data_IF_614320802293
#
_entry.id   IF_614320802293
#
_cell.length_a   1.000
_cell.length_b   1.000
_cell.length_c   1.000
_cell.angle_alpha   90.00
_cell.angle_beta   90.00
_cell.angle_gamma   90.00
#
_symmetry.space_group_name_H-M   'P 1'
#
loop_
_entity.id
_entity.type
_entity.pdbx_description
1 polymer ?
#
# COMPACT_ATOMS: atom_id res chain seq x y z
N UNK A 1 15.18 27.64 -3.06
CA UNK A 1 14.18 26.87 -3.02
C UNK A 1 14.08 26.27 -3.65
N UNK A 2 14.03 25.90 -3.87
CA UNK A 2 13.49 24.85 -3.91
C UNK A 2 12.42 24.76 -4.47
N UNK A 3 12.16 25.41 -4.51
CA UNK A 3 10.70 24.90 -4.52
C UNK A 3 10.59 24.24 -4.81
N UNK A 4 10.41 23.93 -4.68
CA UNK A 4 9.26 22.78 -5.32
C UNK A 4 9.36 22.20 -5.48
N UNK A 5 10.16 20.73 -4.48
CA UNK A 5 10.11 19.58 -4.59
C UNK A 5 8.86 19.06 -4.54
N UNK A 6 7.77 18.72 -5.01
CA UNK A 6 6.63 18.06 -4.73
C UNK A 6 6.75 17.37 -4.02
N UNK A 7 5.45 17.23 -2.95
CA UNK A 7 5.62 16.17 -2.17
C UNK A 7 4.75 14.54 -2.82
N UNK A 8 5.72 13.54 -2.27
CA UNK A 8 5.05 12.23 -2.78
C UNK A 8 4.77 11.30 -2.08
N UNK A 9 3.86 10.66 -1.77
CA UNK A 9 3.19 9.81 -0.95
C UNK A 9 2.73 8.26 -2.24
N UNK A 10 3.09 7.24 -1.47
CA UNK A 10 3.65 5.77 -2.11
C UNK A 10 2.01 5.15 -1.10
N UNK A 11 0.97 4.54 -1.99
CA UNK A 11 0.06 3.79 -1.21
C UNK A 11 -0.04 2.46 -1.46
N UNK A 12 -0.08 1.46 -0.65
CA UNK A 12 0.18 0.22 -1.17
C UNK A 12 -1.38 -0.56 -0.75
N UNK A 13 -2.61 -0.92 -1.58
CA UNK A 13 -3.81 -1.26 -1.27
C UNK A 13 -3.91 -2.68 -1.88
N UNK A 14 -3.70 -3.75 -1.20
CA UNK A 14 -4.03 -5.01 -1.85
C UNK A 14 -4.95 -6.20 -2.59
N UNK A 15 -5.91 -5.24 -1.72
CA UNK A 15 -7.24 -6.30 -2.09
C UNK A 15 -8.60 -4.87 -2.27
N UNK A 16 -9.67 -5.13 -2.79
CA UNK A 16 -10.63 -4.32 -3.73
C UNK A 16 -10.94 -3.42 -2.20
N UNK A 17 -11.61 -3.69 -1.14
CA UNK A 17 -12.07 -2.71 -0.03
C UNK A 17 -10.96 -1.81 0.07
N UNK A 18 -9.47 -2.39 0.31
CA UNK A 18 -8.37 -1.13 0.07
C UNK A 18 -8.09 -0.15 -0.49
N UNK A 19 -8.58 -0.67 -2.08
CA UNK A 19 -8.20 0.25 -3.23
C UNK A 19 -9.43 1.23 -3.21
N UNK A 20 -10.30 1.05 -2.61
CA UNK A 20 -11.76 2.06 -2.66
C UNK A 20 -11.26 2.89 -1.86
N UNK A 21 -11.34 2.64 -0.32
CA UNK A 21 -10.48 3.73 0.41
C UNK A 21 -9.47 4.01 0.23
N UNK A 22 -7.92 3.84 -0.34
CA UNK A 22 -7.62 4.62 -0.62
C UNK A 22 -7.72 5.54 -1.82
N UNK A 23 -8.44 4.87 -2.96
CA UNK A 23 -8.60 6.03 -4.15
C UNK A 23 -9.43 7.21 -3.23
N UNK A 24 -10.71 6.86 -2.67
CA UNK A 24 -11.47 7.82 -2.04
C UNK A 24 -10.95 8.74 -1.09
N UNK A 25 -9.14 8.64 -0.52
CA UNK A 25 -8.69 9.53 0.23
C UNK A 25 -7.58 10.47 -0.63
N UNK A 26 -7.30 9.51 -1.78
CA UNK A 26 -6.50 10.52 -3.22
C UNK A 26 -7.44 11.85 -3.42
N UNK A 27 -9.01 11.39 -4.02
CA UNK A 27 -9.48 12.36 -4.23
C UNK A 27 -9.87 13.31 -3.65
N UNK A 28 -10.36 13.06 -2.09
CA UNK A 28 -10.04 14.01 -1.12
C UNK A 28 -8.97 15.11 -0.51
N UNK A 29 -8.16 14.26 -0.78
CA UNK A 29 -6.75 14.95 -0.35
C UNK A 29 -6.55 16.03 -1.83
N UNK A 30 -6.76 15.79 -3.18
CA UNK A 30 -6.17 16.37 -3.96
C UNK A 30 -6.92 17.73 -4.06
N UNK A 31 -8.04 17.62 -3.88
CA UNK A 31 -9.34 18.97 -3.17
C UNK A 31 -8.08 19.62 -2.57
N UNK A 32 -7.28 19.31 -1.84
CA UNK A 32 -6.89 20.36 -0.78
C UNK A 32 -5.57 21.03 -1.10
N UNK A 33 -5.03 19.78 -1.89
CA UNK A 33 -3.35 20.19 -2.52
C UNK A 33 -3.05 19.26 -3.50
N UNK A 34 -3.69 19.88 -4.51
CA UNK A 34 -3.29 19.05 -6.20
C UNK A 34 -2.01 19.07 -6.62
N UNK A 35 -1.11 19.48 -5.87
CA UNK A 35 0.50 19.05 -6.46
C UNK A 35 0.79 17.72 -5.76
N UNK A 36 0.24 17.36 -4.78
CA UNK A 36 0.85 16.10 -4.36
C UNK A 36 0.91 14.78 -5.31
N UNK A 37 1.60 14.21 -5.22
CA UNK A 37 1.92 12.78 -6.38
C UNK A 37 1.73 11.66 -5.86
N UNK A 38 0.82 11.15 -6.26
CA UNK A 38 0.33 10.05 -5.63
C UNK A 38 0.91 8.61 -6.44
N UNK A 39 1.89 7.45 -5.77
CA UNK A 39 1.94 6.27 -6.79
C UNK A 39 1.32 5.11 -5.81
N UNK A 40 0.97 4.74 -6.83
CA UNK A 40 0.33 2.90 -5.80
C UNK A 40 0.52 1.90 -6.57
N UNK A 41 0.33 0.65 -5.54
CA UNK A 41 -0.30 -0.61 -5.96
C UNK A 41 -1.77 -0.77 -5.73
N UNK A 42 -2.34 -0.78 -6.08
CA UNK A 42 -3.51 -0.85 -6.69
C UNK A 42 -4.44 -1.71 -7.60
N UNK A 43 -6.08 -1.86 -7.60
CA UNK A 43 -6.84 -2.34 -8.61
C UNK A 43 -7.01 -1.44 -9.16
N UNK A 44 -9.13 -1.56 -9.76
CA UNK A 44 -9.59 -0.53 -10.66
C UNK A 44 -10.22 0.67 -10.46
N UNK A 45 -10.37 1.11 -8.70
CA UNK A 45 -10.17 2.10 -8.30
C UNK A 45 -9.23 2.90 -8.38
N UNK A 46 -8.08 2.99 -8.12
CA UNK A 46 -6.86 3.62 -7.74
C UNK A 46 -6.74 3.63 -9.43
N UNK A 47 -6.84 3.22 -10.67
CA UNK A 47 -6.42 2.85 -11.69
C UNK A 47 -7.54 3.86 -12.19
N UNK A 48 -8.77 4.57 -11.84
CA UNK A 48 -9.49 5.59 -12.17
C UNK A 48 -9.23 7.05 -11.60
N UNK A 49 -8.23 6.68 -10.51
CA UNK A 49 -7.92 8.39 -9.87
C UNK A 49 -6.95 8.78 -10.82
N UNK A 50 -6.47 9.93 -9.76
CA UNK A 50 -4.83 10.20 -10.09
C UNK A 50 -3.54 9.86 -9.94
N UNK A 51 -3.15 8.52 -9.42
CA UNK A 51 -2.32 7.87 -9.19
C UNK A 51 -1.87 6.99 -9.99
N UNK A 52 -0.32 7.01 -10.10
CA UNK A 52 0.53 7.01 -10.94
C UNK A 52 0.58 4.59 -10.61
N UNK A 53 -0.09 4.11 -11.48
CA UNK A 53 -0.51 2.67 -10.91
C UNK A 53 1.03 1.94 -11.32
N UNK A 54 1.93 2.05 -10.35
CA UNK A 54 3.04 1.12 -10.50
C UNK A 54 2.84 -0.39 -10.30
N UNK A 55 2.11 -0.74 -9.66
CA UNK A 55 1.53 -2.49 -9.66
C UNK A 55 0.35 -2.66 -9.57
N UNK A 56 -0.54 -3.59 -10.74
CA UNK A 56 -1.65 -4.00 -10.46
C UNK A 56 -1.99 -5.32 -9.22
N UNK A 57 -2.68 -4.82 -8.23
CA UNK A 57 -2.60 -5.63 -7.51
C UNK A 57 -3.19 -7.23 -7.49
N UNK A 58 -4.45 -6.77 -8.50
CA UNK A 58 -5.46 -7.60 -9.06
C UNK A 58 -4.77 -8.88 -9.46
N UNK A 59 -3.21 -8.74 -10.51
CA UNK A 59 -2.21 -9.96 -10.42
C UNK A 59 -1.88 -11.02 -9.65
N UNK A 60 -1.83 -10.73 -8.20
CA UNK A 60 -1.58 -11.76 -7.54
C UNK A 60 -2.98 -12.39 -6.81
N UNK A 61 -4.31 -12.19 -7.02
CA UNK A 61 -5.48 -12.49 -6.91
C UNK A 61 -5.63 -13.91 -8.17
N UNK A 62 -5.47 -13.18 -9.43
CA UNK A 62 -5.62 -13.82 -10.49
C UNK A 62 -4.85 -14.98 -10.39
N UNK A 63 -3.29 -14.72 -10.25
CA UNK A 63 -2.86 -15.89 -10.46
C UNK A 63 -3.02 -17.30 -9.17
N UNK A 64 -3.19 -16.44 -8.15
CA UNK A 64 -3.30 -17.34 -7.08
C UNK A 64 -4.55 -18.23 -7.11
N UNK A 65 -5.53 -18.19 -7.90
CA UNK A 65 -6.67 -18.96 -8.22
C UNK A 65 -6.31 -20.63 -8.83
N UNK A 66 -4.89 -20.16 -9.44
CA UNK A 66 -4.40 -21.43 -10.10
C UNK A 66 -3.70 -22.37 -9.74
N UNK A 67 -2.74 -21.68 -8.88
CA UNK A 67 -1.75 -22.30 -7.86
C UNK A 67 -1.14 -21.91 -6.75
N UNK A 68 -0.81 -22.26 -5.48
CA UNK A 68 0.02 -21.15 -4.69
C UNK A 68 1.43 -21.17 -5.09
N UNK A 69 2.16 -21.63 -5.80
CA UNK A 69 3.50 -21.61 -5.68
C UNK A 69 3.62 -20.28 -7.08
N UNK A 70 2.53 -20.30 -7.83
CA UNK A 70 2.26 -19.10 -8.60
C UNK A 70 2.35 -18.01 -8.05
N UNK A 71 1.15 -17.95 -7.41
CA UNK A 71 0.93 -16.85 -6.23
C UNK A 71 2.11 -15.96 -5.15
N UNK A 72 3.07 -17.37 -4.78
CA UNK A 72 4.20 -16.85 -4.01
C UNK A 72 5.36 -16.28 -4.31
N UNK A 73 5.27 -16.62 -6.07
CA UNK A 73 6.10 -16.17 -6.92
C UNK A 73 5.76 -14.57 -7.15
N UNK A 74 4.53 -14.52 -7.46
CA UNK A 74 4.07 -12.89 -7.85
C UNK A 74 3.81 -12.08 -6.73
N UNK A 75 3.75 -12.49 -5.43
CA UNK A 75 4.16 -11.65 -4.52
C UNK A 75 5.67 -11.49 -4.09
N UNK A 76 6.38 -12.14 -4.50
CA UNK A 76 8.04 -11.97 -4.28
C UNK A 76 8.22 -10.96 -5.14
N UNK A 77 7.68 -10.89 -6.20
CA UNK A 77 7.66 -10.41 -7.75
C UNK A 77 7.37 -8.47 -6.91
N UNK A 78 6.08 -8.69 -6.64
CA UNK A 78 5.38 -7.60 -5.76
C UNK A 78 6.65 -6.93 -4.91
N UNK A 79 7.06 -7.19 -4.12
CA UNK A 79 7.64 -6.97 -2.83
C UNK A 79 8.77 -6.08 -3.57
N UNK A 80 9.57 -6.96 -4.23
CA UNK A 80 10.64 -6.55 -5.39
C UNK A 80 10.73 -4.97 -5.84
N UNK A 81 9.48 -5.30 -6.64
CA UNK A 81 8.92 -3.92 -7.24
C UNK A 81 8.76 -2.56 -6.11
N UNK A 82 7.94 -3.44 -5.11
CA UNK A 82 7.68 -1.91 -4.01
C UNK A 82 8.89 -1.85 -3.50
N UNK A 83 9.63 -2.41 -3.17
CA UNK A 83 10.99 -1.87 -2.64
C UNK A 83 11.62 -1.14 -3.25
N UNK A 84 11.61 -1.86 -4.82
CA UNK A 84 12.84 -1.15 -5.48
C UNK A 84 11.81 0.68 -5.81
N UNK A 85 10.81 0.58 -5.96
CA UNK A 85 9.90 1.82 -6.34
C UNK A 85 10.62 2.86 -5.60
N UNK A 86 10.23 2.39 -3.72
CA UNK A 86 10.49 3.24 -2.58
C UNK A 86 11.78 4.06 -2.34
N UNK A 87 13.06 2.87 -2.73
CA UNK A 87 14.57 2.96 -2.75
C UNK A 87 14.62 4.39 -4.17
N UNK A 88 14.04 4.09 -5.12
CA UNK A 88 14.47 5.03 -6.25
C UNK A 88 13.74 6.51 -5.80
N UNK A 89 12.54 6.40 -5.26
CA UNK A 89 12.05 7.31 -5.31
C UNK A 89 11.66 8.37 -3.96
N UNK A 90 12.14 7.71 -2.98
CA UNK A 90 12.05 7.94 -1.57
C UNK A 90 10.71 8.80 -1.37
N UNK A 91 9.74 8.14 -0.89
CA UNK A 91 8.03 8.84 -0.94
C UNK A 91 8.02 9.76 0.90
N UNK A 92 7.56 11.29 0.33
CA UNK A 92 7.07 11.61 1.86
C UNK A 92 7.13 10.97 2.91
N UNK A 93 5.60 9.96 2.27
CA UNK A 93 5.16 9.02 3.66
C UNK A 93 4.87 7.76 2.27
N UNK A 94 4.68 6.90 2.79
CA UNK A 94 4.17 5.45 2.43
C UNK A 94 3.02 4.93 3.42
N UNK A 95 1.89 5.27 2.58
CA UNK A 95 0.63 4.90 3.40
C UNK A 95 -0.14 2.87 2.92
N UNK A 96 -0.03 2.37 4.08
CA UNK A 96 -0.08 0.94 3.67
C UNK A 96 -1.78 0.68 4.26
N UNK A 97 -2.51 0.15 3.39
CA UNK A 97 -3.79 -0.06 3.40
C UNK A 97 -4.09 -1.41 3.37
N UNK A 98 -4.36 -2.27 5.18
CA UNK A 98 -4.78 -3.40 4.93
C UNK A 98 -3.70 -4.31 4.53
N UNK A 99 -3.73 -5.82 3.69
CA UNK A 99 -2.79 -6.48 3.14
C UNK A 99 -1.87 -6.54 4.10
N UNK A 100 -2.52 -7.01 4.76
CA UNK A 100 -1.43 -7.29 6.54
C UNK A 100 -0.44 -7.45 6.54
N UNK A 101 0.40 -8.89 5.81
CA UNK A 101 1.14 -9.54 5.42
C UNK A 101 2.50 -8.95 4.17
N UNK A 102 1.92 -8.75 3.20
CA UNK A 102 3.12 -7.99 2.72
C UNK A 102 3.19 -6.61 2.96
N UNK A 103 2.30 -5.77 3.76
CA UNK A 103 2.69 -4.13 4.32
C UNK A 103 3.89 -4.05 5.21
N UNK A 104 3.46 -5.38 6.15
CA UNK A 104 4.52 -5.36 7.16
C UNK A 104 5.85 -5.43 7.00
N UNK A 105 6.38 -6.18 5.86
CA UNK A 105 7.48 -6.32 5.16
C UNK A 105 7.80 -4.99 4.59
N UNK A 106 7.07 -4.30 4.31
CA UNK A 106 7.26 -2.95 3.43
C UNK A 106 7.59 -1.78 4.47
N UNK A 107 6.80 -2.04 5.64
CA UNK A 107 6.53 -1.23 6.40
C UNK A 107 8.03 -1.09 7.29
N UNK A 108 8.55 -2.49 7.78
CA UNK A 108 10.14 -3.09 8.12
C UNK A 108 11.11 -2.60 7.33
N UNK A 109 10.98 -2.72 5.85
CA UNK A 109 11.60 -2.20 4.84
C UNK A 109 12.15 -0.47 4.74
N UNK A 110 10.61 0.26 4.67
CA UNK A 110 11.10 1.96 4.93
C UNK A 110 11.01 2.07 5.66
N UNK A 111 11.07 1.44 6.64
CA UNK A 111 11.40 1.98 8.36
C UNK A 111 13.43 2.00 8.19
N UNK A 112 13.78 1.14 7.59
CA UNK A 112 15.39 0.79 7.65
C UNK A 112 15.89 1.65 7.04
N UNK A 113 15.06 2.76 6.04
CA UNK A 113 15.79 3.91 5.28
C UNK A 113 15.45 4.81 5.80
N UNK A 114 14.42 5.01 7.13
CA UNK A 114 14.11 6.49 7.82
C UNK A 114 12.70 7.15 7.46
N UNK A 115 12.16 6.24 6.19
CA UNK A 115 10.66 6.81 5.99
C UNK A 115 9.49 6.65 6.44
N UNK A 116 8.77 7.65 6.67
CA UNK A 116 7.99 8.02 7.18
C UNK A 116 6.57 7.13 6.97
N UNK A 117 5.63 5.91 7.68
CA UNK A 117 4.62 4.86 6.94
C UNK A 117 3.92 4.86 7.99
N UNK A 118 2.26 5.17 7.27
CA UNK A 118 1.28 5.29 8.13
C UNK A 118 0.80 3.80 8.01
N UNK A 119 -0.03 2.61 7.97
CA UNK A 119 -0.53 1.83 8.12
C UNK A 119 -1.89 2.28 8.79
N UNK A 120 -2.84 1.80 7.56
CA UNK A 120 -4.42 2.21 7.95
C UNK A 120 -5.04 0.36 7.50
N UNK A 121 -5.81 0.32 9.32
CA UNK A 121 -5.97 -1.37 8.56
C UNK A 121 -8.00 -1.12 9.17
N UNK A 122 -8.59 -1.60 8.18
CA UNK A 122 -9.78 -1.10 7.69
C UNK A 122 -10.33 -2.12 8.99
N UNK A 123 -11.97 -1.33 9.67
CA UNK A 123 -12.42 -1.14 10.84
C UNK A 123 -12.96 -3.17 11.27
N UNK A 124 -12.81 -3.35 9.80
CA UNK A 124 -13.57 -5.13 10.08
C UNK A 124 -12.67 -5.79 10.33
N UNK A 125 -11.86 -5.67 9.99
CA UNK A 125 -10.33 -6.01 10.04
C UNK A 125 -9.58 -6.45 10.96
N UNK A 126 -9.66 -4.67 11.60
CA UNK A 126 -9.20 -4.39 13.00
C UNK A 126 -9.76 -4.52 14.33
N UNK A 127 -11.39 -4.73 13.99
CA UNK A 127 -12.02 -5.70 15.49
C UNK A 127 -11.45 -7.48 15.33
N UNK A 128 -11.44 -7.93 14.06
CA UNK A 128 -10.85 -9.41 14.24
C UNK A 128 -9.50 -9.53 14.37
N UNK A 129 -8.30 -8.85 13.94
CA UNK A 129 -7.33 -8.88 14.56
C UNK A 129 -7.19 -8.20 15.94
N UNK A 130 -8.02 -7.13 16.56
CA UNK A 130 -7.50 -6.82 18.19
C UNK A 130 -8.11 -8.20 18.73
N UNK A 131 -8.76 -9.31 18.62
CA UNK A 131 -8.97 -10.30 19.73
C UNK A 131 -7.94 -11.29 19.56
N UNK A 132 -7.33 -11.46 18.13
CA UNK A 132 -6.01 -12.17 18.02
C UNK A 132 -4.80 -11.37 19.15
N UNK A 133 -4.77 -10.49 18.75
CA UNK A 133 -3.56 -9.64 19.89
C UNK A 133 -4.22 -9.72 21.12
N UNK A 134 -5.47 -9.73 21.87
CA UNK A 134 -5.33 -9.81 22.68
C UNK A 134 -5.16 -10.73 23.28
N UNK A 135 -5.34 -12.42 22.82
CA UNK A 135 -5.24 -13.43 22.82
C UNK A 135 -3.75 -13.99 22.93
N UNK A 136 -2.75 -13.18 21.66
CA UNK A 136 -1.54 -13.17 22.15
C UNK A 136 -0.64 -12.96 23.28
N UNK A 137 -1.83 -11.47 24.01
CA UNK A 137 -0.70 -10.77 25.19
C UNK A 137 -1.48 -11.84 26.69
N UNK A 138 -2.62 -12.69 26.95
CA UNK A 138 -3.19 -13.26 28.16
C UNK A 138 -2.54 -14.61 27.59
N UNK A 139 -1.48 -15.42 27.09
CA UNK A 139 -0.94 -15.94 26.95
C UNK A 139 0.41 -16.01 26.54
#
# INVERSE_FOLDING_TARGET
>A
MSMSEKKRIFIIAGESSGDQHAAAYIREHQKINPEIIFDAFGQKELKDSSANIIYDTERISVVGIFEVLSKYVEITKALKIAKDHINKTRPDVIILVDYVEFNLKIAKFAKSLGLRVIFYVAPQLWAWRENRARNLVEN
#
